data_IF_930397354390
#
_entry.id   IF_930397354390
#
_cell.length_a   1.000
_cell.length_b   1.000
_cell.length_c   1.000
_cell.angle_alpha   90.00
_cell.angle_beta   90.00
_cell.angle_gamma   90.00
#
_symmetry.space_group_name_H-M   'P 1'
#
loop_
_entity.id
_entity.type
_entity.pdbx_description
1 polymer ?
#
# COMPACT_ATOMS: atom_id res chain seq x y z
N UNK A 1 26.38 7.68 16.37
CA UNK A 1 24.48 6.82 16.27
C UNK A 1 23.68 7.19 15.42
N UNK A 2 23.89 8.35 14.32
CA UNK A 2 22.69 9.17 13.87
C UNK A 2 22.44 8.40 12.17
N UNK A 3 23.06 7.20 12.07
CA UNK A 3 22.75 6.28 11.00
C UNK A 3 21.86 5.01 11.65
N UNK A 4 21.35 4.83 12.50
CA UNK A 4 20.87 3.53 12.64
C UNK A 4 19.28 3.88 12.68
N UNK A 5 18.63 5.08 13.13
CA UNK A 5 17.68 5.70 12.85
C UNK A 5 16.77 5.80 11.20
N UNK A 6 17.93 6.34 10.22
CA UNK A 6 17.49 5.99 9.25
C UNK A 6 17.25 4.54 8.37
N UNK A 7 18.22 3.95 8.65
CA UNK A 7 18.59 2.71 8.54
C UNK A 7 16.71 1.82 8.37
N UNK A 8 16.31 1.68 10.04
CA UNK A 8 14.95 1.84 10.39
C UNK A 8 13.53 2.15 9.90
N UNK A 9 13.59 3.57 9.49
CA UNK A 9 12.87 3.94 9.01
C UNK A 9 12.39 3.11 7.58
N UNK A 10 13.29 3.37 6.69
CA UNK A 10 13.46 2.84 5.60
C UNK A 10 13.26 1.16 5.25
N UNK A 11 13.79 0.59 6.64
CA UNK A 11 13.53 -1.05 6.48
C UNK A 11 11.55 -0.94 6.49
N UNK A 12 10.96 -0.33 7.66
CA UNK A 12 9.63 -0.72 7.92
C UNK A 12 9.20 -0.23 6.82
N UNK A 13 9.31 1.25 5.74
CA UNK A 13 8.87 1.17 4.21
C UNK A 13 9.06 0.21 3.60
N UNK A 14 10.34 -0.45 2.84
CA UNK A 14 10.41 -1.79 2.28
C UNK A 14 9.82 -2.65 2.98
N UNK A 15 9.22 -3.01 4.74
CA UNK A 15 8.08 -3.81 4.65
C UNK A 15 6.87 -4.23 3.86
N UNK A 16 6.49 -2.27 4.78
CA UNK A 16 4.93 -2.19 4.35
C UNK A 16 4.92 -1.81 2.61
N UNK A 17 5.70 -1.76 2.20
CA UNK A 17 5.84 -2.07 0.17
C UNK A 17 5.18 -2.99 -0.12
N UNK A 18 6.24 -4.02 0.37
CA UNK A 18 6.19 -5.42 0.22
C UNK A 18 5.55 -6.29 0.81
N UNK A 19 4.83 -6.11 1.70
CA UNK A 19 3.75 -6.43 2.24
C UNK A 19 2.18 -6.24 1.67
N UNK A 20 2.33 -4.69 1.18
CA UNK A 20 1.58 -4.37 0.48
C UNK A 20 1.04 -4.70 -0.88
N UNK A 21 2.28 -5.07 -1.68
CA UNK A 21 2.14 -6.03 -2.62
C UNK A 21 1.63 -7.39 -2.56
N UNK A 22 2.31 -8.27 -1.90
CA UNK A 22 2.11 -9.16 -1.73
C UNK A 22 0.29 -9.57 -1.36
N UNK A 23 0.16 -8.74 -0.43
CA UNK A 23 -1.56 -8.72 -0.13
C UNK A 23 -2.30 -8.48 -1.37
N UNK A 24 -1.64 -7.44 -2.28
CA UNK A 24 -2.82 -6.98 -3.18
C UNK A 24 -2.80 -8.10 -3.72
N UNK A 25 -1.69 -9.15 -4.07
CA UNK A 25 -2.17 -10.08 -5.05
C UNK A 25 -2.49 -11.33 -4.74
N UNK A 26 -2.43 -11.79 -3.28
CA UNK A 26 -3.27 -12.61 -2.42
C UNK A 26 -4.49 -12.01 -2.69
N UNK A 27 -5.29 -10.79 -2.14
CA UNK A 27 -6.53 -10.43 -2.35
C UNK A 27 -7.09 -10.74 -3.26
N UNK A 28 -6.66 -10.41 -4.71
CA UNK A 28 -6.49 -10.46 -5.97
C UNK A 28 -7.22 -12.00 -5.90
N UNK A 29 -5.96 -12.59 -5.67
CA UNK A 29 -6.23 -14.52 -5.88
C UNK A 29 -6.95 -15.10 -5.73
N UNK A 30 -7.87 -14.64 -3.93
CA UNK A 30 -8.43 -14.82 -3.10
C UNK A 30 -10.02 -14.28 -3.13
N UNK A 31 -9.74 -13.61 -4.33
CA UNK A 31 -11.00 -12.70 -3.97
C UNK A 31 -11.39 -12.01 -2.22
N UNK A 32 -10.77 -11.91 -1.59
CA UNK A 32 -10.58 -11.51 -0.55
C UNK A 32 -10.79 -10.06 -0.09
N UNK A 33 -11.65 -9.07 -0.18
CA UNK A 33 -11.53 -7.74 0.13
C UNK A 33 -11.41 -7.31 1.28
N UNK A 34 -11.10 -7.97 2.45
CA UNK A 34 -10.23 -7.67 4.30
C UNK A 34 -9.10 -7.38 3.44
N UNK A 35 -8.15 -8.66 2.39
CA UNK A 35 -7.24 -8.53 2.22
C UNK A 35 -6.50 -7.29 2.01
N UNK A 36 -7.49 -7.04 0.88
CA UNK A 36 -7.15 -6.16 -0.35
C UNK A 36 -7.36 -4.48 0.48
N UNK A 37 -8.36 -4.66 1.57
CA UNK A 37 -8.01 -3.07 2.58
C UNK A 37 -6.51 -3.20 3.23
N UNK A 38 -6.18 -4.15 3.90
CA UNK A 38 -4.87 -4.42 4.72
C UNK A 38 -3.95 -3.70 3.30
N UNK A 39 -3.78 -4.20 2.02
CA UNK A 39 -2.70 -3.86 1.04
C UNK A 39 -3.10 -2.51 1.25
N UNK A 40 -4.27 -2.17 1.02
CA UNK A 40 -4.57 -0.55 0.74
C UNK A 40 -3.90 0.33 2.15
N UNK A 41 -4.19 -0.17 2.92
CA UNK A 41 -3.72 0.34 4.08
C UNK A 41 -2.43 0.50 4.68
N UNK A 42 -1.77 -0.81 4.38
CA UNK A 42 -0.56 -0.65 4.19
C UNK A 42 0.80 0.00 3.33
N UNK A 43 0.06 0.54 2.20
CA UNK A 43 0.52 1.54 1.44
C UNK A 43 0.59 2.68 1.71
N UNK A 44 -0.50 3.25 2.25
CA UNK A 44 -0.49 4.74 2.22
C UNK A 44 0.67 5.63 3.08
N UNK A 45 0.95 4.97 4.19
CA UNK A 45 2.23 5.32 4.88
C UNK A 45 3.37 5.75 3.53
N UNK A 46 3.91 4.51 3.10
CA UNK A 46 5.09 4.80 2.07
C UNK A 46 4.63 5.98 0.48
N UNK A 47 2.82 5.62 0.55
CA UNK A 47 2.79 6.38 -0.76
C UNK A 47 2.81 7.91 -0.44
N UNK A 48 2.04 8.27 0.76
CA UNK A 48 1.97 9.70 1.27
C UNK A 48 3.55 10.31 1.51
N UNK A 49 4.89 9.49 1.70
CA UNK A 49 5.97 10.15 1.74
C UNK A 49 6.07 10.83 0.42
N UNK A 50 5.94 10.40 -0.88
CA UNK A 50 6.00 10.62 -2.08
C UNK A 50 5.05 11.97 -2.27
N UNK A 51 3.98 12.62 -1.92
CA UNK A 51 3.14 13.16 -1.98
C UNK A 51 3.85 14.74 -1.87
N UNK A 52 5.30 14.70 -1.01
CA UNK A 52 5.27 16.13 -1.45
C UNK A 52 6.50 16.28 -2.57
N UNK A 53 6.67 15.22 -3.25
CA UNK A 53 7.41 15.26 -4.52
C UNK A 53 7.25 16.22 -5.53
N UNK A 54 7.95 17.08 -5.93
CA UNK A 54 7.80 18.00 -7.09
C UNK A 54 8.03 17.60 -8.39
N UNK A 55 7.83 15.96 -8.86
CA UNK A 55 7.94 16.06 -10.33
C UNK A 55 6.25 14.48 -10.24
N UNK A 56 6.49 14.10 -10.92
CA UNK A 56 5.65 13.01 -11.48
C UNK A 56 5.18 11.83 -10.19
N UNK A 57 6.34 12.01 -9.46
CA UNK A 57 6.50 10.74 -8.18
C UNK A 57 4.85 11.05 -7.48
N UNK A 58 4.85 12.42 -7.01
CA UNK A 58 3.68 12.88 -6.36
C UNK A 58 2.39 12.04 -6.85
N UNK A 59 2.54 11.74 -8.06
CA UNK A 59 1.28 10.60 -8.76
C UNK A 59 0.94 9.54 -7.57
N UNK A 60 1.96 8.53 -7.26
CA UNK A 60 2.49 7.75 -6.57
C UNK A 60 1.56 7.43 -4.94
N UNK A 61 1.24 8.87 -4.41
CA UNK A 61 0.19 8.83 -3.46
C UNK A 61 -1.12 8.15 -3.85
N UNK A 62 -1.88 7.88 -5.10
CA UNK A 62 -2.89 7.37 -5.28
C UNK A 62 -2.91 6.03 -5.45
N UNK A 63 -1.67 5.22 -5.38
CA UNK A 63 -1.53 3.89 -5.39
C UNK A 63 -2.62 3.04 -4.43
N UNK A 64 -2.38 3.68 -3.12
CA UNK A 64 -3.54 2.70 -2.51
C UNK A 64 -5.06 2.79 -2.65
N UNK A 65 -5.26 3.93 -3.32
CA UNK A 65 -6.95 3.82 -3.91
C UNK A 65 -6.63 2.28 -4.87
N UNK A 66 -5.99 1.87 -5.65
CA UNK A 66 -6.04 0.77 -6.55
C UNK A 66 -6.73 -0.33 -5.46
N UNK A 67 -5.95 -1.06 -4.59
CA UNK A 67 -6.23 -2.20 -3.75
C UNK A 67 -7.83 -1.58 -3.26
N UNK A 68 -7.76 -0.44 -2.43
CA UNK A 68 -9.47 0.08 -1.87
C UNK A 68 -10.55 0.19 -2.73
N UNK A 69 -10.91 0.41 -3.85
CA UNK A 69 -11.24 0.56 -5.35
C UNK A 69 -11.69 -0.90 -5.74
N UNK A 70 -10.88 -2.21 -5.30
CA UNK A 70 -10.96 -3.80 -5.46
C UNK A 70 -11.37 -4.25 -4.72
N UNK A 71 -11.03 -3.94 -3.38
CA UNK A 71 -12.06 -4.36 -2.34
C UNK A 71 -13.32 -3.87 -2.22
N UNK A 72 -13.56 -2.57 -2.60
CA UNK A 72 -14.75 -2.07 -2.46
C UNK A 72 -16.15 -2.77 -3.59
N UNK A 73 -15.27 -3.62 -4.61
CA UNK A 73 -15.82 -3.87 -6.12
C UNK A 73 -16.18 -5.58 -5.76
N UNK A 74 -14.78 -6.11 -5.11
CA UNK A 74 -15.33 -7.72 -4.87
C UNK A 74 -16.23 -7.88 -3.18
N UNK A 75 -16.29 -6.83 -2.07
CA UNK A 75 -17.35 -6.77 -1.52
C UNK A 75 -18.64 -6.73 -2.17
N UNK A 76 -18.85 -5.70 -3.04
CA UNK A 76 -20.06 -5.89 -3.78
C UNK A 76 -20.57 -6.91 -4.71
N UNK A 77 -19.47 -7.65 -5.55
CA UNK A 77 -20.01 -8.69 -5.91
C UNK A 77 -20.41 -9.88 -5.39
N UNK A 78 -19.33 -10.00 -3.90
CA UNK A 78 -19.62 -11.43 -2.80
C UNK A 78 -20.75 -11.17 -1.94
N UNK A 79 -21.70 -10.07 -2.08
CA UNK A 79 -23.10 -9.63 -1.07
C UNK A 79 -23.92 -10.18 -2.10
#
# INVERSE_FOLDING_TARGET
MEHAGFYWIGLIFWLLISSGFILLFLGLWKKSWKTLIVSGVALILPTLYFGGAENWFRMVVFLPLIPLVLAYIIKKNNV
#
